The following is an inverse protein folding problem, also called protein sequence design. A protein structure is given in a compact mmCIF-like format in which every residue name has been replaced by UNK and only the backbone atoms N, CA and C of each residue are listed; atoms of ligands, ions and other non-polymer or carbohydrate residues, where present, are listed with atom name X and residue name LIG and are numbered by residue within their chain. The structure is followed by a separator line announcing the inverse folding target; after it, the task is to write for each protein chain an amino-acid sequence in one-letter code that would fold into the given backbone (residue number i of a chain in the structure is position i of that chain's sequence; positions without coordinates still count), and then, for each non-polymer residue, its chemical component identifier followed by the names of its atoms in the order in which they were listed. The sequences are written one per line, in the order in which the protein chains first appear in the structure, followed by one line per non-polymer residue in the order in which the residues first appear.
data_IF_048077622022
#
_entry.id   IF_048077622022
#
_cell.length_a   1.000
_cell.length_b   1.000
_cell.length_c   1.000
_cell.angle_alpha   90.00
_cell.angle_beta   90.00
_cell.angle_gamma   90.00
#
_symmetry.space_group_name_H-M   'P 1'
#
loop_
_entity.id
_entity.type
_entity.pdbx_description
1 polymer ?
#
# COMPACT_ATOMS: atom_id res chain seq x y z
N UNK A 1 25.74 3.32 -5.92
CA UNK A 1 24.60 3.59 -6.94
C UNK A 1 23.88 3.67 -5.89
N UNK A 2 22.54 4.48 -5.78
CA UNK A 2 21.31 4.54 -5.34
C UNK A 2 20.41 3.45 -4.78
N UNK A 3 19.91 2.65 -3.83
CA UNK A 3 19.42 1.75 -3.96
C UNK A 3 17.76 2.48 -3.26
N UNK A 4 16.33 2.09 -3.27
CA UNK A 4 15.66 2.36 -3.16
C UNK A 4 14.89 0.98 -3.15
N UNK A 5 14.19 0.55 -1.92
CA UNK A 5 13.75 -1.01 -2.01
C UNK A 5 12.45 -0.67 -1.04
N UNK A 6 11.34 -0.87 -1.48
CA UNK A 6 9.42 -0.56 -1.30
C UNK A 6 8.80 -1.32 -1.28
N UNK A 7 8.32 -1.85 -0.73
CA UNK A 7 6.98 -2.86 -0.25
C UNK A 7 6.42 -3.28 1.08
N UNK A 8 5.79 -4.20 0.91
CA UNK A 8 5.01 -4.78 2.20
C UNK A 8 6.10 -6.04 2.35
N UNK A 9 7.19 -6.00 3.33
CA UNK A 9 7.88 -6.28 4.31
C UNK A 9 7.45 -8.04 4.79
N UNK A 10 5.89 -7.90 5.50
CA UNK A 10 5.44 -8.64 6.54
C UNK A 10 6.14 -8.85 7.21
N UNK A 11 6.76 -8.00 7.71
CA UNK A 11 7.47 -7.87 9.42
C UNK A 11 7.55 -6.55 9.65
N UNK A 12 6.21 -6.66 11.00
CA UNK A 12 6.69 -5.30 11.97
C UNK A 12 7.88 -4.98 12.72
N UNK A 13 8.04 -4.11 13.08
CA UNK A 13 9.65 -3.76 13.80
C UNK A 13 9.74 -4.98 15.09
N UNK A 14 8.55 -5.45 15.87
CA UNK A 14 8.38 -6.20 16.74
C UNK A 14 8.65 -7.45 16.78
N UNK A 15 8.48 -7.86 15.29
CA UNK A 15 8.35 -9.31 15.05
C UNK A 15 9.86 -9.83 15.24
N UNK A 16 9.69 -11.35 15.36
CA UNK A 16 8.75 -11.73 16.22
C UNK A 16 8.32 -11.64 17.37
N UNK A 17 7.12 -11.40 17.72
CA UNK A 17 6.12 -11.23 18.96
C UNK A 17 6.42 -11.80 19.91
N UNK A 18 6.78 -11.49 21.12
CA UNK A 18 6.20 -12.09 22.36
C UNK A 18 5.27 -13.14 22.43
N UNK A 19 4.97 -14.34 23.39
CA UNK A 19 4.34 -15.00 23.14
C UNK A 19 3.35 -14.29 23.77
N UNK A 20 3.32 -13.76 25.24
CA UNK A 20 2.29 -12.69 25.71
C UNK A 20 1.85 -11.41 25.00
N UNK A 21 2.42 -10.96 23.80
CA UNK A 21 2.46 -9.54 23.50
C UNK A 21 0.93 -9.59 22.46
N UNK A 22 -0.11 -8.35 22.52
CA UNK A 22 -0.55 -8.70 21.52
C UNK A 22 -0.72 -8.49 20.29
N UNK A 23 -1.11 -9.37 19.26
CA UNK A 23 -0.86 -10.12 18.30
C UNK A 23 -1.76 -10.39 17.44
N UNK A 24 -2.67 -9.12 17.14
CA UNK A 24 -4.50 -9.70 16.50
C UNK A 24 -4.22 -9.64 15.41
N UNK A 25 -3.13 -9.83 14.59
CA UNK A 25 -2.52 -10.28 12.77
C UNK A 25 -1.65 -11.37 13.05
N UNK A 26 -1.50 -11.97 14.02
CA UNK A 26 -1.31 -13.43 13.93
C UNK A 26 0.49 -13.68 13.30
N UNK A 27 1.13 -12.17 13.22
CA UNK A 27 2.45 -11.99 13.10
C UNK A 27 3.35 -13.26 13.41
N UNK A 28 4.59 -13.53 13.45
CA UNK A 28 5.77 -14.54 13.77
C UNK A 28 5.82 -14.44 15.41
N UNK A 29 5.43 -15.27 16.22
CA UNK A 29 5.96 -15.06 17.57
C UNK A 29 7.32 -15.91 17.89
N UNK A 30 8.10 -15.81 18.76
CA UNK A 30 9.37 -15.88 19.24
C UNK A 30 9.50 -17.23 19.27
N UNK A 31 10.34 -18.24 19.04
CA UNK A 31 10.81 -19.41 18.80
C UNK A 31 12.22 -19.56 19.58
N UNK A 32 12.59 -20.94 19.41
CA UNK A 32 13.74 -21.70 19.47
C UNK A 32 15.12 -21.04 18.19
N UNK A 33 14.41 -20.86 17.19
CA UNK A 33 14.98 -20.62 15.93
C UNK A 33 14.86 -19.05 15.66
N UNK A 34 14.06 -18.47 16.12
CA UNK A 34 13.80 -16.85 16.34
C UNK A 34 13.34 -16.45 17.63
N UNK A 35 14.44 -16.45 18.85
CA UNK A 35 14.34 -15.89 19.80
C UNK A 35 14.13 -14.88 20.48
N UNK A 36 14.21 -13.69 19.44
CA UNK A 36 14.50 -12.65 20.20
C UNK A 36 13.44 -11.28 19.32
N UNK A 37 12.59 -11.09 19.80
CA UNK A 37 11.66 -9.99 19.18
C UNK A 37 12.70 -8.68 18.37
N UNK A 38 12.03 -8.09 17.15
CA UNK A 38 12.69 -7.51 16.73
C UNK A 38 14.00 -7.77 15.96
N UNK A 39 14.84 -8.79 16.09
CA UNK A 39 15.93 -9.53 15.71
C UNK A 39 16.28 -9.53 14.32
N UNK A 40 17.42 -8.79 13.76
CA UNK A 40 17.59 -9.13 12.40
C UNK A 40 17.37 -10.46 11.31
N UNK A 41 18.12 -11.56 12.14
CA UNK A 41 17.93 -12.76 11.58
C UNK A 41 16.68 -13.60 10.82
N UNK A 42 15.37 -12.38 11.97
CA UNK A 42 14.25 -13.15 11.42
C UNK A 42 12.86 -12.03 11.44
N UNK A 43 13.86 -10.99 11.22
CA UNK A 43 12.66 -9.54 10.89
C UNK A 43 13.49 -8.85 9.94
N UNK A 44 12.53 -8.72 8.63
CA UNK A 44 13.30 -8.38 7.46
C UNK A 44 13.06 -6.44 7.68
N UNK A 45 12.40 -6.23 8.53
CA UNK A 45 12.59 -4.78 8.73
C UNK A 45 14.31 -4.23 9.68
N UNK A 46 14.66 -5.26 10.37
CA UNK A 46 15.74 -5.02 11.42
C UNK A 46 16.98 -5.37 10.66
N UNK A 47 16.56 -6.27 9.42
CA UNK A 47 18.17 -7.03 8.68
C UNK A 47 18.10 -5.91 7.39
N UNK A 48 17.41 -4.82 7.52
CA UNK A 48 17.54 -3.43 6.21
C UNK A 48 18.01 -2.59 6.79
N UNK A 49 17.96 -2.37 8.44
CA UNK A 49 18.50 -1.42 9.44
C UNK A 49 20.10 -1.94 9.81
N UNK A 50 19.85 -3.29 10.06
CA UNK A 50 21.28 -3.63 10.38
C UNK A 50 22.24 -3.73 8.92
N UNK A 51 21.97 -3.86 7.85
CA UNK A 51 22.45 -3.97 6.65
C UNK A 51 22.95 -2.43 6.14
N UNK A 52 22.79 -1.44 6.96
CA UNK A 52 22.76 -0.26 7.01
C UNK A 52 21.97 0.94 5.63
N UNK A 53 20.75 0.16 5.96
CA UNK A 53 19.40 1.50 4.82
C UNK A 53 18.58 2.43 6.16
N UNK A 54 18.38 3.15 5.52
CA UNK A 54 17.90 4.31 5.87
C UNK A 54 16.53 3.94 5.84
N UNK A 55 15.67 3.86 6.86
CA UNK A 55 14.08 3.85 6.87
C UNK A 55 13.41 5.47 6.26
N UNK A 56 13.37 5.89 4.92
CA UNK A 56 12.79 6.99 3.95
C UNK A 56 11.03 6.92 4.56
N UNK A 57 10.54 5.97 5.40
CA UNK A 57 8.98 6.42 5.54
C UNK A 57 9.14 7.08 7.20
N UNK A 58 7.32 7.22 7.47
CA UNK A 58 7.08 7.87 9.29
C UNK A 58 7.85 6.93 10.05
N UNK A 59 7.94 7.46 10.80
CA UNK A 59 8.33 6.47 12.00
C UNK A 59 7.88 5.07 12.58
N UNK A 60 8.39 4.11 12.17
CA UNK A 60 7.98 2.73 12.01
C UNK A 60 7.28 1.99 13.25
N UNK A 61 7.65 2.78 14.76
CA UNK A 61 7.12 2.19 15.87
C UNK A 61 6.08 3.59 16.55
N UNK A 62 5.48 4.35 15.81
CA UNK A 62 4.56 5.10 15.83
C UNK A 62 3.47 5.22 15.43
N UNK A 63 2.46 4.46 16.49
CA UNK A 63 1.23 3.94 16.05
C UNK A 63 0.48 4.20 15.15
N UNK A 64 0.34 5.65 14.49
CA UNK A 64 -0.35 6.55 13.48
C UNK A 64 0.29 6.17 12.47
N UNK A 65 1.39 5.53 12.44
CA UNK A 65 1.80 5.45 10.73
C UNK A 65 1.47 3.24 10.05
N UNK A 66 1.11 2.78 11.45
CA UNK A 66 0.94 1.41 11.11
C UNK A 66 -0.19 1.32 9.80
N UNK A 67 0.32 0.16 8.95
CA UNK A 67 -0.07 0.03 7.56
C UNK A 67 -0.95 -1.10 7.03
N UNK A 68 -0.89 -1.80 8.33
CA UNK A 68 -2.00 -3.04 7.96
C UNK A 68 -3.13 -3.13 9.38
N UNK A 69 -4.28 -3.75 8.72
CA UNK A 69 -5.38 -3.65 9.82
C UNK A 69 -6.75 -3.38 9.30
N UNK A 70 -6.86 -3.13 8.18
CA UNK A 70 -8.54 -3.29 7.70
C UNK A 70 -8.99 -4.71 8.00
N UNK A 71 -10.39 -4.98 8.01
CA UNK A 71 -11.31 -6.09 7.50
C UNK A 71 -10.87 -6.18 6.20
N UNK A 72 -11.41 -7.90 6.21
CA UNK A 72 -11.10 -8.50 5.13
C UNK A 72 -11.99 -7.84 3.70
N UNK A 73 -13.02 -7.71 4.06
CA UNK A 73 -14.39 -6.86 3.73
C UNK A 73 -14.17 -5.04 3.41
N UNK A 74 -12.64 -4.87 3.54
CA UNK A 74 -12.43 -3.43 3.41
C UNK A 74 -13.77 -2.48 4.10
N UNK A 75 -14.26 -2.91 5.05
CA UNK A 75 -15.46 -2.18 5.24
C UNK A 75 -15.40 -1.48 6.32
N UNK A 76 -14.27 -1.05 6.65
CA UNK A 76 -13.34 -0.40 7.82
C UNK A 76 -12.40 -1.56 8.89
N UNK A 77 -11.76 -1.20 9.60
CA UNK A 77 -10.80 -2.01 10.56
C UNK A 77 -11.77 -3.20 11.49
N UNK A 78 -10.67 -4.09 10.79
CA UNK A 78 -11.14 -5.24 11.84
C UNK A 78 -11.34 -5.47 13.36
N UNK A 79 -12.17 -5.96 13.83
CA UNK A 79 -12.97 -5.63 14.94
C UNK A 79 -11.96 -5.78 16.25
N UNK A 80 -11.55 -7.34 15.94
CA UNK A 80 -10.64 -7.14 16.79
C UNK A 80 -9.43 -6.45 16.93
N UNK A 81 -8.59 -5.95 15.79
CA UNK A 81 -7.61 -5.15 15.79
C UNK A 81 -8.04 -3.95 16.16
N UNK A 82 -9.21 -3.45 15.77
CA UNK A 82 -9.65 -1.93 16.27
C UNK A 82 -9.47 -1.39 17.99
N UNK A 83 -9.89 -2.66 18.57
CA UNK A 83 -9.65 -2.75 20.11
C UNK A 83 -7.79 -2.36 20.68
N UNK A 84 -7.14 -3.67 19.91
CA UNK A 84 -5.98 -3.51 20.26
C UNK A 84 -5.51 -2.33 19.39
N UNK A 85 -5.76 -1.73 18.36
CA UNK A 85 -5.32 -0.51 17.88
C UNK A 85 -5.48 0.65 18.61
N UNK A 86 -6.53 0.84 19.11
CA UNK A 86 -6.78 1.70 20.55
C UNK A 86 -5.68 1.82 21.61
N UNK A 87 -5.13 0.83 21.97
CA UNK A 87 -4.64 0.48 22.99
C UNK A 87 -3.16 1.04 22.42
N UNK A 88 -2.63 0.83 21.35
CA UNK A 88 -1.47 1.37 21.06
C UNK A 88 -1.76 2.80 20.62
N UNK A 89 -2.44 3.38 20.75
CA UNK A 89 -2.84 4.44 20.20
C UNK A 89 -3.00 5.20 18.60
N UNK A 90 -3.40 4.43 18.29
CA UNK A 90 -3.81 4.06 16.93
C UNK A 90 -5.52 4.26 16.76
N UNK A 91 -6.11 5.27 16.59
CA UNK A 91 -7.86 5.16 16.56
C UNK A 91 -8.06 4.59 15.21
N UNK A 92 -7.90 4.41 14.37
CA UNK A 92 -8.30 3.99 12.80
C UNK A 92 -8.69 2.65 12.78
N UNK A 93 -7.72 1.46 13.28
CA UNK A 93 -7.82 0.45 13.61
C UNK A 93 -6.75 -0.61 13.32
N UNK A 94 -5.48 0.66 12.91
CA UNK A 94 -4.18 -0.49 11.78
C UNK A 94 -3.29 -0.70 13.05
N UNK A 95 -2.93 -1.69 13.28
CA UNK A 95 -2.20 -2.65 14.21
C UNK A 95 -0.66 -2.99 13.87
N UNK A 96 -0.26 -2.86 12.85
CA UNK A 96 0.92 -3.36 12.41
C UNK A 96 1.77 -2.34 11.35
N UNK A 97 2.80 -2.33 11.18
CA UNK A 97 3.87 -1.38 10.41
C UNK A 97 4.12 -2.49 9.59
N UNK A 98 3.86 -2.97 8.34
CA UNK A 98 4.48 -4.10 7.25
C UNK A 98 4.87 -3.19 5.96
N UNK A 99 4.87 -2.24 5.52
CA UNK A 99 5.07 -1.95 4.37
C UNK A 99 6.11 -0.48 4.93
N UNK A 100 6.86 -0.36 4.38
CA UNK A 100 8.48 0.33 4.12
C UNK A 100 8.83 0.65 3.07
N UNK A 101 9.86 1.62 2.56
CA UNK A 101 10.52 2.65 1.85
C UNK A 101 12.00 2.49 2.47
N UNK A 102 12.51 1.75 2.27
CA UNK A 102 14.07 2.07 2.67
C UNK A 102 14.97 2.41 1.49
N UNK A 103 16.30 3.49 1.91
CA UNK A 103 16.93 4.18 0.75
C UNK A 103 18.25 3.75 1.27
N UNK A 104 19.22 3.35 0.67
CA UNK A 104 20.83 3.47 0.73
C UNK A 104 21.80 4.41 -0.44
N UNK A 105 22.62 5.44 -0.09
CA UNK A 105 23.47 5.86 -0.75
C UNK A 105 22.60 7.17 -1.63
N UNK A 106 21.42 7.51 -1.43
CA UNK A 106 20.32 8.66 -1.81
C UNK A 106 21.01 9.73 -1.06
N UNK A 107 20.64 11.10 -1.85
CA UNK A 107 21.73 12.26 -1.14
C UNK A 107 20.28 12.72 0.34
N UNK A 108 19.07 12.24 0.31
CA UNK A 108 18.32 13.03 1.12
C UNK A 108 16.91 12.07 0.80
N UNK A 109 15.86 11.74 1.84
CA UNK A 109 14.53 11.75 2.19
C UNK A 109 14.23 13.22 2.58
N UNK A 110 13.43 13.73 1.43
CA UNK A 110 12.81 15.23 1.56
C UNK A 110 11.16 14.75 2.85
N UNK A 111 10.50 14.16 1.92
CA UNK A 111 9.20 14.07 3.12
C UNK A 111 8.76 12.55 3.03
N UNK A 112 7.94 12.17 3.72
CA UNK A 112 7.18 11.06 3.67
C UNK A 112 6.15 11.01 4.41
N UNK A 113 5.07 10.09 4.09
CA UNK A 113 3.28 10.30 4.79
C UNK A 113 2.92 9.11 4.75
N UNK A 114 1.78 8.77 5.63
CA UNK A 114 0.83 7.49 5.18
C UNK A 114 -0.56 8.18 4.76
N UNK A 115 -1.37 6.96 3.40
CA UNK A 115 -2.09 7.59 2.40
C UNK A 115 -3.13 6.36 3.34
N UNK A 116 -4.29 6.41 3.23
CA UNK A 116 -5.30 5.50 3.49
C UNK A 116 -5.74 4.81 4.84
N UNK A 117 -4.89 5.53 5.78
CA UNK A 117 -5.06 4.49 7.07
C UNK A 117 -5.79 5.40 7.99
N UNK A 118 -7.11 6.31 7.37
CA UNK A 118 -8.12 7.11 8.03
C UNK A 118 -9.25 6.38 7.57
N UNK A 119 -10.18 6.22 8.74
CA UNK A 119 -11.32 5.83 9.30
C UNK A 119 -12.17 6.77 9.78
N UNK A 120 -13.83 6.71 9.24
CA UNK A 120 -14.53 6.21 7.74
C UNK A 120 -14.36 7.77 6.95
N UNK A 121 -13.53 9.16 7.56
CA UNK A 121 -13.43 9.57 7.10
C UNK A 121 -12.32 10.26 6.39
N UNK A 122 -11.73 9.35 6.21
CA UNK A 122 -10.20 9.58 5.00
C UNK A 122 -10.24 9.72 3.71
N UNK A 123 -9.60 10.54 3.07
CA UNK A 123 -9.74 10.69 1.94
C UNK A 123 -9.19 9.60 0.77
N UNK A 124 -8.90 8.63 1.38
CA UNK A 124 -8.63 7.17 0.75
C UNK A 124 -9.72 6.51 0.72
N UNK A 125 -10.73 6.61 1.54
CA UNK A 125 -12.35 5.98 1.12
C UNK A 125 -13.17 5.87 0.17
N UNK A 126 -13.64 5.11 -0.52
CA UNK A 126 -14.51 4.87 -1.73
C UNK A 126 -16.08 4.01 -1.57
N UNK A 127 -17.07 4.45 -2.22
CA UNK A 127 -17.96 4.22 -1.89
C UNK A 127 -17.63 2.52 -2.92
N UNK A 128 -18.13 1.22 -2.38
CA UNK A 128 -18.14 -0.15 -2.73
C UNK A 128 -19.79 -0.64 -2.59
N UNK A 129 -20.44 0.27 -2.96
CA UNK A 129 -22.00 0.16 -3.14
C UNK A 129 -22.71 1.09 -2.01
N UNK A 130 -23.31 -0.25 -0.95
CA UNK A 130 -24.14 0.87 -0.02
C UNK A 130 -23.09 0.97 1.32
N UNK A 131 -22.15 0.56 0.87
CA UNK A 131 -20.94 0.98 2.44
C UNK A 131 -19.52 1.51 1.48
N UNK A 132 -18.83 2.33 2.89
CA UNK A 132 -17.82 2.96 2.54
C UNK A 132 -16.66 1.57 2.30
N UNK A 133 -15.38 1.82 1.72
CA UNK A 133 -14.16 0.94 2.19
C UNK A 133 -13.10 1.45 1.73
N UNK A 134 -12.17 1.10 2.65
CA UNK A 134 -10.80 1.19 2.17
C UNK A 134 -10.58 0.47 0.57
N UNK A 135 -9.38 0.96 0.09
CA UNK A 135 -9.18 0.71 -1.07
C UNK A 135 -8.15 -0.09 -1.22
N UNK A 136 -7.65 -0.78 0.50
CA UNK A 136 -6.77 -1.93 0.41
C UNK A 136 -6.67 -2.40 1.76
N UNK A 137 -6.75 -3.50 2.36
CA UNK A 137 -6.58 -3.70 3.44
C UNK A 137 -5.26 -3.14 4.19
N UNK A 138 -3.91 -2.80 3.33
CA UNK A 138 -2.88 -1.72 3.62
C UNK A 138 -3.11 -0.27 3.51
N UNK A 139 -2.36 -0.18 3.93
CA UNK A 139 -2.46 1.64 3.90
C UNK A 139 -1.05 2.32 2.94
N UNK A 140 -1.13 3.17 1.87
CA UNK A 140 0.35 3.26 0.76
C UNK A 140 0.98 4.07 2.13
N UNK A 141 2.55 3.85 2.07
CA UNK A 141 3.83 4.56 1.87
C UNK A 141 4.22 5.26 0.99
N UNK A 142 4.27 6.72 1.10
CA UNK A 142 4.73 8.00 0.23
C UNK A 142 6.12 8.29 0.55
N UNK A 143 7.39 8.41 0.12
CA UNK A 143 8.36 9.10 0.20
C UNK A 143 8.71 10.12 -0.80
N UNK A 144 9.49 10.91 -0.62
CA UNK A 144 9.70 11.93 -1.63
C UNK A 144 11.62 11.62 -1.68
N UNK A 145 12.32 11.46 -2.22
CA UNK A 145 13.81 10.84 -2.09
C UNK A 145 14.40 11.39 -3.38
N UNK A 146 15.27 12.48 -2.51
CA UNK A 146 16.76 13.73 -3.92
C UNK A 146 17.60 12.38 -3.78
N UNK A 147 17.81 12.01 -5.37
CA UNK A 147 18.90 11.33 -5.82
C UNK A 147 20.08 11.47 -6.22
N UNK A 148 21.42 11.60 -6.16
CA UNK A 148 22.94 12.23 -6.09
C UNK A 148 22.96 12.47 -7.34
N UNK A 149 22.96 13.64 -7.68
CA UNK A 149 23.34 14.18 -9.31
C UNK A 149 24.08 13.79 -10.27
N UNK A 150 24.88 12.48 -9.97
CA UNK A 150 25.46 11.44 -10.75
C UNK A 150 25.05 10.70 -10.99
N UNK A 151 23.34 10.29 -10.63
CA UNK A 151 22.69 8.82 -11.01
C UNK A 151 22.04 10.14 -12.28
N UNK A 152 22.61 9.40 -13.27
CA UNK A 152 21.96 9.75 -14.62
C UNK A 152 21.20 9.11 -15.73
N UNK A 153 21.94 7.59 -15.27
CA UNK A 153 21.18 6.47 -16.08
C UNK A 153 19.54 6.26 -15.66
N UNK A 154 18.73 6.17 -16.59
CA UNK A 154 17.62 6.27 -16.74
C UNK A 154 17.27 5.45 -17.81
N UNK A 155 16.21 4.15 -17.24
CA UNK A 155 16.19 3.13 -18.31
C UNK A 155 14.90 3.90 -19.09
N UNK A 156 14.68 3.61 -20.36
CA UNK A 156 13.72 3.60 -21.07
C UNK A 156 12.42 3.92 -20.67
N UNK A 157 11.66 4.87 -21.32
CA UNK A 157 9.98 4.50 -20.58
C UNK A 157 9.36 3.07 -21.06
N UNK A 158 8.87 3.14 -20.16
CA UNK A 158 7.71 1.72 -20.62
C UNK A 158 7.10 2.10 -22.12
N UNK A 159 6.62 1.58 -22.71
CA UNK A 159 6.33 1.16 -24.41
C UNK A 159 4.62 2.43 -23.33
N UNK A 160 4.51 3.47 -24.66
CA UNK A 160 2.89 3.81 -24.20
C UNK A 160 1.76 3.45 -24.61
N UNK A 161 1.03 3.11 -23.40
CA UNK A 161 -0.06 2.30 -23.47
C UNK A 161 -1.17 3.21 -24.59
N UNK A 162 -2.11 3.40 -25.08
CA UNK A 162 -3.28 4.04 -25.20
C UNK A 162 -4.25 3.92 -24.24
N UNK A 163 -4.84 5.06 -23.53
CA UNK A 163 -6.09 4.97 -22.62
C UNK A 163 -7.26 4.52 -22.83
N UNK A 164 -7.47 4.30 -24.35
CA UNK A 164 -8.51 3.94 -24.90
C UNK A 164 -7.95 2.97 -26.55
N UNK A 165 -7.37 1.83 -26.16
CA UNK A 165 -7.52 0.64 -27.50
C UNK A 165 -8.64 1.14 -28.29
N UNK A 166 -8.60 1.53 -29.16
CA UNK A 166 -9.41 1.96 -30.25
C UNK A 166 -9.54 0.82 -31.22
N UNK A 167 -9.95 -0.50 -30.93
CA UNK A 167 -9.55 -1.79 -31.66
C UNK A 167 -10.84 -1.64 -32.77
N UNK A 168 -10.87 -2.45 -34.07
CA UNK A 168 -11.47 -2.90 -34.83
C UNK A 168 -13.08 -3.02 -34.14
N UNK A 169 -13.06 -3.84 -33.05
CA UNK A 169 -14.39 -3.95 -32.51
C UNK A 169 -15.09 -2.90 -32.08
N UNK A 170 -14.41 -1.18 -31.95
CA UNK A 170 -15.49 -0.40 -31.76
C UNK A 170 -16.32 -0.09 -33.20
N UNK A 171 -16.02 -0.13 -34.03
CA UNK A 171 -16.75 0.40 -35.48
C UNK A 171 -17.78 -1.12 -35.48
N UNK A 172 -17.43 -1.90 -35.14
CA UNK A 172 -18.51 -2.73 -35.37
C UNK A 172 -19.58 -2.91 -34.32
N UNK A 173 -19.30 -2.81 -32.90
CA UNK A 173 -20.34 -2.78 -31.84
C UNK A 173 -20.61 -1.18 -31.74
N UNK A 174 -20.07 -0.24 -31.84
CA UNK A 174 -20.87 1.38 -31.93
C UNK A 174 -20.96 1.54 -33.18
N UNK A 175 -20.16 2.10 -34.40
CA UNK A 175 -20.75 3.40 -35.10
C UNK A 175 -21.40 2.18 -36.14
N UNK A 176 -21.46 1.26 -36.06
CA UNK A 176 -22.06 0.62 -37.42
C UNK A 176 -23.62 0.45 -37.03
N UNK A 177 -23.64 -0.27 -35.60
CA UNK A 177 -24.85 -0.04 -35.42
C UNK A 177 -26.14 1.34 -34.96
N UNK A 178 -25.61 2.19 -35.26
CA UNK A 178 -26.07 3.37 -34.96
C UNK A 178 -26.23 3.74 -36.33
N UNK A 179 -25.08 3.59 -37.31
CA UNK A 179 -25.43 3.93 -38.80
C UNK A 179 -26.79 2.73 -39.02
N UNK A 180 -27.28 1.88 -38.75
CA UNK A 180 -28.27 1.27 -39.61
C UNK A 180 -29.56 0.93 -38.54
N UNK A 181 -29.33 1.41 -37.36
CA UNK A 181 -30.53 1.66 -36.84
C UNK A 181 -30.92 3.79 -37.35
N UNK A 182 -30.39 4.60 -37.56
CA UNK A 182 -30.20 5.48 -38.32
C UNK A 182 -30.90 5.56 -39.88
N UNK A 183 -30.34 4.45 -40.19
CA UNK A 183 -30.44 4.68 -41.53
C UNK A 183 -32.38 3.64 -41.58
N UNK A 184 -32.58 2.89 -41.01
CA UNK A 184 -33.58 2.15 -40.52
C UNK A 184 -35.07 3.02 -40.00
N UNK A 185 -34.79 4.04 -39.16
CA UNK A 185 -35.32 5.09 -38.45
C UNK A 185 -36.05 6.19 -39.57
N UNK A 186 -35.05 6.14 -40.34
CA UNK A 186 -35.03 7.51 -41.65
C UNK A 186 -36.12 6.82 -42.68
N UNK A 187 -35.83 5.68 -42.68
CA UNK A 187 -36.86 4.98 -43.78
C UNK A 187 -38.32 5.10 -43.24
N UNK A 188 -38.21 4.80 -41.72
CA UNK A 188 -39.67 4.28 -41.20
C UNK A 188 -40.45 6.08 -41.04
N UNK A 189 -39.81 6.88 -41.15
CA UNK A 189 -40.37 9.00 -41.06
C UNK A 189 -40.66 9.00 -42.16
N UNK A 190 -40.38 8.18 -43.47
CA UNK A 190 -41.28 8.64 -45.03
C UNK A 190 -42.39 7.83 -44.66
#
# INVERSE_FOLDING_TARGET
MPIIILGDFNADYRDPRGVDDPNPGEQPVVSDICPTPGGAKCNAYSTMIEAGFENASPDAKNARYFTWGAAALLDGPDKRRAKIAKQLGNQYGFTDRLDYIFTKNVYATVSSKIIGNVWPDGSGVWNCGSKICFPSDHAGVVSTIELPRMAGAIDPDLDSHARLAFTPWYLLVGVIPLFLIWRITRRLRR
#
